data_IF_513967463179
#
_entry.id   IF_513967463179
#
_cell.length_a   1.000
_cell.length_b   1.000
_cell.length_c   1.000
_cell.angle_alpha   90.00
_cell.angle_beta   90.00
_cell.angle_gamma   90.00
#
_symmetry.space_group_name_H-M   'P 1'
#
loop_
_entity.id
_entity.type
_entity.pdbx_description
1 polymer ?
#
# COMPACT_ATOMS: atom_id res chain seq x y z
N UNK A 1 -11.24 13.86 -14.75
CA UNK A 1 -10.94 13.19 -13.65
C UNK A 1 -10.60 11.69 -14.08
N UNK A 2 -9.38 10.70 -13.28
CA UNK A 2 -9.13 9.57 -13.65
C UNK A 2 -10.01 9.23 -12.60
N UNK A 3 -10.93 8.01 -12.96
CA UNK A 3 -11.68 7.33 -12.10
C UNK A 3 -11.20 6.58 -10.93
N UNK A 4 -10.04 5.99 -11.17
CA UNK A 4 -9.25 5.60 -10.07
C UNK A 4 -7.81 6.03 -9.51
N UNK A 5 -7.60 5.53 -7.99
CA UNK A 5 -6.79 6.53 -7.19
C UNK A 5 -4.99 6.37 -8.22
N UNK A 6 -5.02 5.61 -8.96
CA UNK A 6 -4.07 5.28 -9.57
C UNK A 6 -4.16 6.24 -10.77
N UNK A 7 -4.48 6.37 -11.93
CA UNK A 7 -4.88 7.50 -12.81
C UNK A 7 -4.94 8.77 -11.83
N UNK A 8 -5.45 8.90 -11.12
CA UNK A 8 -5.23 10.23 -10.25
C UNK A 8 -3.33 10.89 -9.61
N UNK A 9 -3.01 10.15 -8.90
CA UNK A 9 -1.63 10.06 -9.03
C UNK A 9 -1.08 10.07 -9.76
N UNK A 10 -1.21 9.50 -11.42
CA UNK A 10 -0.10 9.65 -12.48
C UNK A 10 -0.43 11.06 -13.09
N UNK A 11 -1.89 11.75 -12.59
CA UNK A 11 -2.09 13.09 -13.71
C UNK A 11 -1.12 13.64 -12.46
N UNK A 12 -1.43 13.36 -11.06
CA UNK A 12 -0.45 14.46 -10.19
C UNK A 12 0.64 14.77 -10.43
N UNK A 13 1.40 13.35 -10.70
CA UNK A 13 2.77 13.52 -11.30
C UNK A 13 2.99 14.45 -12.40
N UNK A 14 1.99 13.94 -13.16
CA UNK A 14 2.62 14.97 -14.84
C UNK A 14 1.99 16.75 -14.43
N UNK A 15 1.16 16.75 -13.55
CA UNK A 15 1.04 18.09 -13.57
C UNK A 15 2.10 18.78 -12.19
N UNK A 16 3.53 18.23 -11.80
CA UNK A 16 3.92 18.11 -10.88
C UNK A 16 3.76 18.79 -9.55
N UNK A 17 2.63 18.09 -8.97
CA UNK A 17 2.21 18.57 -8.26
C UNK A 17 2.99 17.75 -7.13
N UNK A 18 3.27 16.22 -7.65
CA UNK A 18 4.09 15.42 -6.39
C UNK A 18 5.48 15.36 -7.58
N UNK A 19 6.70 15.38 -7.03
CA UNK A 19 7.74 14.64 -7.20
C UNK A 19 7.79 13.39 -7.90
N UNK A 20 8.79 13.26 -8.69
CA UNK A 20 8.43 11.57 -9.30
C UNK A 20 9.19 10.54 -8.68
N UNK A 21 9.69 10.95 -7.43
CA UNK A 21 10.16 10.21 -6.81
C UNK A 21 8.38 9.37 -5.70
N UNK A 22 8.08 10.79 -5.42
CA UNK A 22 6.48 10.56 -4.55
C UNK A 22 5.49 9.80 -5.31
N UNK A 23 5.54 10.26 -6.97
CA UNK A 23 4.72 9.43 -7.84
C UNK A 23 4.53 7.96 -7.16
N UNK A 24 5.96 7.75 -7.63
CA UNK A 24 6.46 5.92 -7.63
C UNK A 24 6.18 5.67 -6.36
N UNK A 25 6.56 5.90 -5.38
CA UNK A 25 6.61 5.26 -3.87
C UNK A 25 4.92 5.19 -3.40
N UNK A 26 3.97 6.39 -3.92
CA UNK A 26 2.55 6.01 -3.85
C UNK A 26 2.02 4.83 -4.51
N UNK A 27 2.35 5.13 -6.03
CA UNK A 27 1.84 3.83 -6.62
C UNK A 27 2.33 2.85 -6.67
N UNK A 28 3.86 2.48 -5.63
CA UNK A 28 4.08 1.59 -5.28
C UNK A 28 3.31 0.68 -4.00
N UNK A 29 3.38 2.07 -2.88
CA UNK A 29 2.25 1.23 -2.02
C UNK A 29 0.86 0.99 -2.12
N UNK A 30 0.21 1.67 -3.42
CA UNK A 30 -0.84 1.50 -3.12
C UNK A 30 -1.20 -0.19 -4.04
N UNK A 31 -0.39 0.07 -5.06
CA UNK A 31 0.35 -1.58 -5.58
C UNK A 31 -0.22 -2.52 -4.66
N UNK A 32 1.13 -2.65 -3.27
CA UNK A 32 1.26 -3.35 -2.48
C UNK A 32 -0.18 -3.71 -1.48
N UNK A 33 -0.99 -2.45 -1.40
CA UNK A 33 -1.95 -2.24 -0.69
C UNK A 33 -3.17 -3.34 -1.05
N UNK A 34 -3.31 -2.97 -2.85
CA UNK A 34 -4.70 -3.45 -2.98
C UNK A 34 -4.00 -5.29 -3.60
N UNK A 35 -2.58 -5.37 -3.40
CA UNK A 35 -2.46 -6.82 -3.80
C UNK A 35 -2.76 -7.82 -2.54
N UNK A 36 -2.50 -7.30 -1.36
CA UNK A 36 -2.56 -8.00 -0.05
C UNK A 36 -4.32 -8.04 0.46
N UNK A 37 -4.72 -6.60 -0.04
CA UNK A 37 -6.44 -6.55 0.06
C UNK A 37 -7.43 -7.76 -0.60
N UNK A 38 -6.70 -7.37 -1.69
CA UNK A 38 -7.28 -8.59 -2.84
C UNK A 38 -6.75 -10.10 -2.24
N UNK A 39 -6.11 -10.28 -2.13
CA UNK A 39 -5.99 -12.03 -1.40
C UNK A 39 -6.91 -12.13 -0.32
N UNK A 40 -7.04 -10.94 0.99
CA UNK A 40 -7.91 -11.41 2.05
C UNK A 40 -9.45 -11.38 1.55
N UNK A 41 -9.73 -10.57 0.27
CA UNK A 41 -10.95 -10.25 -0.54
C UNK A 41 -11.37 -12.39 -0.76
N UNK A 42 -10.84 -12.84 -1.41
CA UNK A 42 -10.72 -14.01 -2.02
C UNK A 42 -10.62 -14.90 -0.87
N UNK A 43 -9.58 -14.98 0.43
CA UNK A 43 -9.39 -16.19 1.37
C UNK A 43 -10.52 -15.95 2.18
N UNK A 44 -11.00 -14.75 2.47
CA UNK A 44 -11.85 -14.25 3.95
C UNK A 44 -13.38 -14.01 3.49
N UNK A 45 -14.53 -14.65 4.13
CA UNK A 45 -15.73 -14.27 3.71
C UNK A 45 -16.11 -13.77 4.34
N UNK A 46 -15.67 -13.17 5.50
CA UNK A 46 -15.89 -12.22 6.50
C UNK A 46 -14.74 -11.47 6.89
N UNK A 47 -14.82 -10.36 7.56
CA UNK A 47 -13.49 -9.55 8.26
C UNK A 47 -13.03 -10.18 9.20
N UNK A 48 -11.84 -10.99 9.44
CA UNK A 48 -10.72 -11.64 10.13
C UNK A 48 -10.00 -11.07 10.96
N UNK A 49 -9.80 -11.14 12.46
CA UNK A 49 -8.73 -10.66 13.07
C UNK A 49 -7.92 -11.56 13.12
N UNK A 50 -6.28 -11.20 13.24
CA UNK A 50 -5.24 -12.26 13.24
C UNK A 50 -5.26 -12.82 14.65
N UNK A 51 -4.52 -13.90 14.91
CA UNK A 51 -3.87 -14.25 13.83
C UNK A 51 -4.40 -15.01 12.60
N UNK A 52 -4.07 -14.80 11.69
CA UNK A 52 -4.41 -16.07 10.23
C UNK A 52 -4.10 -17.26 9.98
N UNK A 53 -4.38 -17.63 9.45
CA UNK A 53 -4.10 -19.55 9.12
C UNK A 53 -2.92 -19.61 8.39
N UNK A 54 -1.85 -20.32 9.04
CA UNK A 54 -0.69 -20.30 8.05
C UNK A 54 -0.76 -20.43 6.58
N UNK A 55 -1.46 -20.95 5.53
CA UNK A 55 -1.98 -21.15 4.63
C UNK A 55 -2.29 -19.68 3.92
N UNK A 56 -2.73 -18.88 4.68
CA UNK A 56 -3.15 -17.31 4.07
C UNK A 56 -1.82 -16.71 4.69
N UNK A 57 -0.90 -16.92 5.26
CA UNK A 57 0.15 -16.19 5.85
C UNK A 57 0.92 -16.55 4.12
N UNK A 58 1.16 -18.07 4.04
CA UNK A 58 2.20 -18.15 3.08
C UNK A 58 1.47 -17.83 1.81
N UNK A 59 0.44 -17.57 1.48
CA UNK A 59 -0.24 -16.77 -0.27
C UNK A 59 0.05 -15.77 0.08
N UNK A 60 -0.01 -14.81 0.78
CA UNK A 60 0.24 -13.77 1.39
C UNK A 60 1.79 -13.01 0.67
N UNK A 61 2.76 -14.25 1.90
CA UNK A 61 4.65 -13.78 0.95
C UNK A 61 4.91 -14.30 -0.01
N UNK A 62 4.33 -15.13 -0.92
CA UNK A 62 4.26 -15.52 -2.05
C UNK A 62 3.73 -14.57 -3.32
N UNK A 63 2.84 -14.27 -3.27
CA UNK A 63 2.11 -13.05 -3.72
C UNK A 63 3.26 -11.74 -3.73
N UNK A 64 3.54 -11.58 -2.73
CA UNK A 64 4.08 -10.37 -2.41
C UNK A 64 5.78 -10.36 -3.33
N UNK A 65 6.21 -12.10 -3.16
CA UNK A 65 7.64 -12.37 -3.48
C UNK A 65 8.74 -11.77 -2.06
N UNK A 66 7.69 -12.18 -1.16
CA UNK A 66 8.94 -11.50 0.46
C UNK A 66 9.24 -13.34 1.36
N UNK A 67 10.22 -13.42 1.79
CA UNK A 67 10.16 -14.87 2.22
C UNK A 67 9.45 -15.22 3.29
N UNK A 68 8.93 -14.06 4.31
CA UNK A 68 8.23 -14.27 5.31
C UNK A 68 7.02 -13.39 6.02
N UNK A 69 6.59 -13.19 6.81
CA UNK A 69 5.73 -12.48 7.23
C UNK A 69 6.21 -11.34 8.14
N UNK A 70 7.23 -11.57 8.64
CA UNK A 70 8.29 -10.48 9.32
C UNK A 70 8.66 -9.41 7.94
N UNK A 71 9.24 -10.11 6.82
CA UNK A 71 9.27 -9.02 5.74
C UNK A 71 7.97 -8.03 5.56
N UNK A 72 7.05 -8.80 5.11
CA UNK A 72 5.78 -8.61 4.67
C UNK A 72 5.26 -7.87 5.62
N UNK A 73 5.51 -7.38 6.96
CA UNK A 73 4.84 -6.36 7.45
C UNK A 73 6.07 -5.20 7.70
N UNK A 74 7.41 -5.57 7.77
CA UNK A 74 8.46 -4.46 7.31
C UNK A 74 7.94 -3.46 6.26
N UNK A 75 8.01 -4.27 5.05
CA UNK A 75 7.26 -3.42 3.96
C UNK A 75 6.01 -3.05 4.16
N UNK A 76 5.59 -3.33 4.84
CA UNK A 76 4.05 -2.82 4.78
C UNK A 76 4.41 -1.29 5.62
N UNK A 77 5.35 -1.26 6.66
CA UNK A 77 5.43 -0.60 7.87
C UNK A 77 6.22 0.86 6.65
N UNK A 78 6.91 0.40 6.24
CA UNK A 78 7.85 0.86 5.23
C UNK A 78 6.86 2.17 4.13
N UNK A 79 6.15 1.57 3.48
CA UNK A 79 5.12 1.76 2.81
C UNK A 79 4.06 2.93 3.40
N UNK A 80 3.81 2.59 4.59
CA UNK A 80 3.09 3.50 4.96
C UNK A 80 3.87 4.33 5.78
N UNK A 81 4.65 4.44 6.21
CA UNK A 81 5.73 5.45 6.90
C UNK A 81 5.71 6.53 5.44
N UNK A 82 6.00 6.03 4.33
CA UNK A 82 6.44 6.98 2.87
C UNK A 82 5.28 7.35 2.69
N UNK A 83 3.91 6.53 2.75
CA UNK A 83 2.80 7.82 2.62
C UNK A 83 2.29 8.39 3.61
N UNK A 84 2.28 8.49 4.65
CA UNK A 84 2.39 9.18 5.96
C UNK A 84 3.53 10.85 5.78
N UNK A 85 4.82 10.71 5.33
CA UNK A 85 5.37 11.57 5.08
C UNK A 85 5.23 12.10 4.10
N UNK A 86 5.33 11.84 2.66
CA UNK A 86 4.60 12.08 1.42
C UNK A 86 3.16 13.29 2.24
N UNK A 87 2.18 12.51 2.81
CA UNK A 87 1.23 13.41 2.84
C UNK A 87 1.60 14.53 4.12
N UNK A 88 2.35 14.45 4.50
CA UNK A 88 2.74 15.39 6.23
C UNK A 88 3.40 16.54 5.20
N UNK A 89 4.13 16.41 4.08
CA UNK A 89 5.03 17.49 3.35
C UNK A 89 3.71 18.13 2.37
N UNK A 90 3.20 17.61 1.68
CA UNK A 90 2.13 18.07 0.97
C UNK A 90 0.95 19.59 2.36
N UNK A 91 0.65 18.29 2.94
CA UNK A 91 -0.71 19.09 3.18
C UNK A 91 -0.26 19.73 5.14
N UNK A 92 0.80 19.51 5.77
CA UNK A 92 1.61 19.99 6.78
C UNK A 92 1.13 18.87 7.63
N UNK A 93 1.75 19.06 8.67
CA UNK A 93 1.03 18.07 10.26
C UNK A 93 -0.51 17.75 10.14
N UNK A 94 -0.65 16.71 10.55
CA UNK A 94 -2.01 16.58 10.76
C UNK A 94 -1.92 17.30 12.44
N UNK A 95 -2.66 18.41 12.45
CA UNK A 95 -2.53 18.62 14.15
C UNK A 95 -4.04 17.93 14.36
N UNK A 96 -3.77 17.00 15.28
CA UNK A 96 -5.27 16.30 16.11
C UNK A 96 -5.17 17.36 17.21
#
# INVERSE_FOLDING_TARGET
IGTSTRSNLDLLGAEHILSPDDTTRLTEALSFYSGLLQIFRLCLETPADPPFSQSLNLLLCQSSALPDMAHLEQTLSEHQKSVRDIFMRMFGSLSG
#
